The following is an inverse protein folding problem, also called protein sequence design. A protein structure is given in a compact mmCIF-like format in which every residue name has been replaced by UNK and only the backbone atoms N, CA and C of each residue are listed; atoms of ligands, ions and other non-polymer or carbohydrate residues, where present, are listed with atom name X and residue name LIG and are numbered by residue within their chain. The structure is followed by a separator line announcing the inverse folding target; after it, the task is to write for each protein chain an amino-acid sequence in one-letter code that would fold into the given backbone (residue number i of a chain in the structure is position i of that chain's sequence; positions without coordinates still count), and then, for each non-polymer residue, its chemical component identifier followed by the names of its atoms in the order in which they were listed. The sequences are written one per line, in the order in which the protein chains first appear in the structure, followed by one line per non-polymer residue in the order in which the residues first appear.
data_IF_209614891320
#
_entry.id   IF_209614891320
#
_cell.length_a   1.000
_cell.length_b   1.000
_cell.length_c   1.000
_cell.angle_alpha   90.00
_cell.angle_beta   90.00
_cell.angle_gamma   90.00
#
_symmetry.space_group_name_H-M   'P 1'
#
loop_
_entity.id
_entity.type
_entity.pdbx_description
1 polymer ?
#
# COMPACT_ATOMS: atom_id res chain seq x y z
N UNK A 1 -21.19 -45.84 -40.36
CA UNK A 1 -20.28 -45.29 -41.54
C UNK A 1 -19.17 -45.06 -40.39
N UNK A 2 -18.46 -45.82 -39.46
CA UNK A 2 -17.62 -46.46 -39.16
C UNK A 2 -16.85 -46.99 -40.56
N UNK A 3 -15.26 -47.03 -40.43
CA UNK A 3 -14.24 -47.49 -41.52
C UNK A 3 -13.37 -46.51 -40.24
N UNK A 4 -12.35 -46.90 -39.41
CA UNK A 4 -11.50 -48.37 -39.01
C UNK A 4 -11.18 -48.95 -40.58
N UNK A 5 -9.72 -48.42 -40.76
CA UNK A 5 -8.19 -49.19 -40.79
C UNK A 5 -7.02 -48.42 -40.71
N UNK A 6 -6.60 -49.32 -39.62
CA UNK A 6 -5.03 -49.84 -39.34
C UNK A 6 -4.07 -49.75 -40.24
N UNK A 7 -3.04 -49.86 -39.45
CA UNK A 7 -1.73 -49.68 -40.30
C UNK A 7 -0.27 -49.65 -39.14
N UNK A 8 -0.53 -51.07 -38.69
CA UNK A 8 0.62 -51.32 -37.66
C UNK A 8 2.00 -51.17 -38.02
N UNK A 9 3.15 -50.80 -37.86
CA UNK A 9 4.42 -51.50 -37.95
C UNK A 9 5.06 -51.37 -36.92
N UNK A 10 5.44 -52.77 -36.22
CA UNK A 10 6.71 -52.82 -35.10
C UNK A 10 7.87 -52.09 -35.65
N UNK A 11 9.10 -52.95 -34.77
CA UNK A 11 9.12 -52.74 -33.59
C UNK A 11 10.77 -52.60 -32.84
N UNK A 12 11.42 -52.54 -32.09
CA UNK A 12 12.57 -52.24 -31.40
C UNK A 12 13.49 -51.54 -30.92
N UNK A 13 12.75 -51.30 -29.58
CA UNK A 13 13.62 -52.25 -28.43
C UNK A 13 15.25 -51.34 -28.14
N UNK A 14 15.32 -50.78 -26.86
CA UNK A 14 16.33 -51.02 -25.58
C UNK A 14 16.71 -49.75 -25.28
N UNK A 15 17.00 -49.68 -23.88
CA UNK A 15 16.84 -50.07 -22.63
C UNK A 15 15.97 -49.36 -21.56
N UNK A 16 14.52 -49.66 -20.40
CA UNK A 16 14.66 -49.05 -19.42
C UNK A 16 14.77 -50.18 -18.12
N UNK A 17 16.22 -49.80 -17.63
CA UNK A 17 16.06 -50.44 -16.05
C UNK A 17 15.08 -49.69 -15.27
N UNK A 18 14.43 -51.12 -14.35
CA UNK A 18 13.94 -50.66 -13.83
C UNK A 18 14.22 -51.40 -11.94
N UNK A 19 14.28 -50.64 -11.00
CA UNK A 19 14.64 -50.84 -9.67
C UNK A 19 14.07 -50.30 -8.90
N UNK A 20 13.04 -50.79 -8.39
CA UNK A 20 12.66 -51.94 -7.29
C UNK A 20 12.56 -51.47 -5.51
N UNK A 21 11.39 -51.01 -5.10
CA UNK A 21 11.39 -50.33 -3.62
C UNK A 21 11.49 -51.85 -2.75
N UNK A 22 12.87 -51.46 -2.01
CA UNK A 22 12.96 -52.14 -0.61
C UNK A 22 12.77 -51.56 0.51
N UNK A 23 12.18 -51.33 1.41
CA UNK A 23 11.53 -51.96 2.22
C UNK A 23 12.76 -51.85 3.56
N UNK A 24 11.69 -51.10 4.48
CA UNK A 24 12.26 -50.74 5.98
C UNK A 24 12.14 -52.40 6.88
N UNK A 25 12.68 -52.47 7.18
CA UNK A 25 12.89 -53.75 8.48
C UNK A 25 14.11 -53.96 8.96
N UNK A 26 14.24 -53.14 10.11
CA UNK A 26 14.38 -53.74 11.77
C UNK A 26 14.90 -52.35 12.59
N UNK A 27 14.21 -52.35 12.93
CA UNK A 27 14.51 -51.41 14.38
C UNK A 27 15.64 -52.53 15.64
N UNK A 28 16.80 -52.68 15.17
CA UNK A 28 18.00 -53.65 15.44
C UNK A 28 19.26 -52.43 15.46
N UNK A 29 19.19 -51.38 14.78
CA UNK A 29 20.89 -50.83 14.42
C UNK A 29 21.18 -49.54 14.91
N UNK A 30 19.93 -49.36 16.05
CA UNK A 30 20.36 -47.84 17.16
C UNK A 30 20.75 -47.77 18.39
N UNK A 31 22.05 -49.13 18.44
CA UNK A 31 22.55 -49.29 20.05
C UNK A 31 24.10 -49.58 19.76
N UNK A 32 24.34 -49.58 18.81
CA UNK A 32 25.80 -49.67 18.39
C UNK A 32 26.29 -48.11 18.00
N UNK A 33 25.63 -47.00 17.78
CA UNK A 33 26.82 -45.52 17.55
C UNK A 33 26.87 -45.14 19.09
N UNK A 34 26.79 -45.17 20.18
CA UNK A 34 26.67 -44.54 21.61
C UNK A 34 28.13 -44.93 22.30
N UNK A 35 28.64 -45.76 22.11
CA UNK A 35 30.09 -46.30 22.61
C UNK A 35 31.19 -46.46 22.07
N UNK A 36 31.76 -45.24 21.58
CA UNK A 36 32.92 -45.48 20.74
C UNK A 36 33.13 -43.36 21.11
N UNK A 37 33.94 -43.50 22.27
CA UNK A 37 34.85 -42.56 22.65
C UNK A 37 36.15 -42.10 21.67
N UNK A 38 36.36 -40.86 21.58
CA UNK A 38 37.47 -40.35 21.23
C UNK A 38 38.36 -40.09 19.78
N UNK A 39 38.52 -38.98 19.15
CA UNK A 39 39.44 -38.64 18.18
C UNK A 39 39.37 -39.07 17.15
N UNK A 40 39.33 -37.86 15.99
CA UNK A 40 39.96 -36.90 15.46
C UNK A 40 38.98 -36.01 14.83
N UNK A 41 38.92 -34.82 14.98
CA UNK A 41 38.74 -33.44 14.83
C UNK A 41 39.33 -32.90 12.84
N UNK A 42 39.22 -33.53 12.14
CA UNK A 42 39.40 -32.67 10.49
C UNK A 42 38.99 -33.47 9.75
N UNK A 43 37.99 -32.39 8.68
CA UNK A 43 37.56 -32.86 7.60
C UNK A 43 36.31 -32.97 7.05
N UNK A 44 35.49 -32.16 7.68
CA UNK A 44 34.33 -32.16 6.30
C UNK A 44 33.95 -30.83 7.01
N UNK A 45 34.20 -29.69 6.28
CA UNK A 45 33.99 -28.68 6.00
C UNK A 45 33.61 -28.14 4.87
N UNK A 46 32.48 -29.01 4.55
CA UNK A 46 31.32 -28.68 3.47
C UNK A 46 30.80 -27.03 3.63
N UNK A 47 31.48 -26.29 3.30
CA UNK A 47 31.21 -24.75 2.90
C UNK A 47 30.16 -24.61 2.09
N UNK A 48 28.77 -25.26 2.74
CA UNK A 48 27.70 -24.41 2.80
C UNK A 48 27.56 -22.75 2.52
N UNK A 49 27.50 -22.14 1.85
CA UNK A 49 27.47 -20.83 1.72
C UNK A 49 25.97 -20.78 1.45
N UNK A 50 25.57 -21.27 2.84
CA UNK A 50 24.41 -20.67 2.99
C UNK A 50 23.71 -19.04 3.09
N UNK A 51 23.57 -19.23 1.57
CA UNK A 51 22.87 -17.90 0.78
C UNK A 51 21.69 -17.19 2.19
N UNK A 52 22.03 -15.92 2.57
CA UNK A 52 20.35 -15.62 3.08
C UNK A 52 19.48 -15.37 2.01
N UNK A 53 17.75 -15.66 2.82
CA UNK A 53 17.09 -15.57 1.87
C UNK A 53 17.08 -14.20 1.43
N UNK A 54 16.36 -13.76 -0.14
CA UNK A 54 16.56 -12.76 -0.83
C UNK A 54 16.10 -11.13 -0.26
N UNK A 55 16.54 -10.33 -0.71
CA UNK A 55 16.17 -9.16 0.17
C UNK A 55 14.39 -9.13 0.01
N UNK A 56 13.43 -8.90 0.49
CA UNK A 56 11.82 -9.25 0.75
C UNK A 56 11.83 -7.60 -0.22
N UNK A 57 12.62 -6.82 -0.42
CA UNK A 57 12.14 -5.17 -1.06
C UNK A 57 11.27 -4.39 -0.38
N UNK A 58 11.01 -4.71 0.95
CA UNK A 58 9.51 -4.09 1.68
C UNK A 58 9.16 -2.27 1.74
N UNK A 59 10.84 -1.64 1.62
CA UNK A 59 10.69 -0.95 1.61
C UNK A 59 10.74 -0.01 0.40
N UNK A 60 11.31 -0.14 -0.26
CA UNK A 60 11.21 -0.14 -1.96
C UNK A 60 10.12 0.63 -2.82
N UNK A 61 10.47 1.71 -3.33
CA UNK A 61 9.85 2.63 -3.92
C UNK A 61 8.91 1.35 -5.10
N UNK A 62 7.88 1.60 -5.13
CA UNK A 62 7.46 1.11 -6.39
C UNK A 62 6.83 2.31 -7.69
N UNK A 63 6.96 1.51 -9.21
CA UNK A 63 6.40 2.16 -9.84
C UNK A 63 5.45 2.71 -10.23
N UNK A 64 4.79 4.04 -9.78
CA UNK A 64 3.48 4.52 -10.38
C UNK A 64 2.75 4.16 -11.52
N UNK A 65 1.72 3.03 -11.60
CA UNK A 65 0.90 3.35 -13.16
C UNK A 65 0.48 4.36 -13.73
N UNK A 66 0.66 4.78 -14.70
CA UNK A 66 -0.04 5.84 -15.33
C UNK A 66 -1.56 6.18 -15.23
N UNK A 67 -1.72 7.29 -14.85
CA UNK A 67 -3.07 7.66 -14.12
C UNK A 67 -3.73 8.36 -15.23
N UNK A 68 -5.23 7.88 -15.00
CA UNK A 68 -6.30 8.61 -15.47
C UNK A 68 -6.19 10.35 -15.97
N UNK A 69 -5.86 10.52 -14.14
CA UNK A 69 -6.03 11.94 -14.14
C UNK A 69 -5.01 12.64 -14.83
N UNK A 70 -3.49 12.48 -15.56
CA UNK A 70 -2.42 12.72 -16.00
C UNK A 70 -3.43 12.46 -17.79
N UNK A 71 -4.05 11.88 -18.00
CA UNK A 71 -4.85 11.62 -19.30
C UNK A 71 -5.58 12.64 -19.66
N UNK A 72 -6.51 12.77 -18.61
CA UNK A 72 -7.72 14.30 -19.01
C UNK A 72 -6.95 15.82 -18.94
N UNK A 73 -5.96 15.83 -18.08
CA UNK A 73 -5.17 16.67 -17.75
C UNK A 73 -4.54 16.97 -19.54
N UNK A 74 -3.81 16.37 -19.96
CA UNK A 74 -3.16 16.71 -21.23
C UNK A 74 -4.20 16.39 -22.39
N UNK A 75 -5.67 15.66 -21.82
CA UNK A 75 -6.68 16.28 -23.19
C UNK A 75 -7.41 17.58 -22.89
N UNK A 76 -7.30 17.75 -21.85
CA UNK A 76 -8.00 19.43 -21.18
C UNK A 76 -9.41 19.40 -21.34
N UNK A 77 -9.89 18.41 -20.94
CA UNK A 77 -10.97 17.79 -20.16
C UNK A 77 -11.29 17.94 -18.68
N UNK A 78 -10.57 18.79 -18.02
CA UNK A 78 -10.67 18.83 -16.65
C UNK A 78 -10.91 20.46 -16.37
N UNK A 79 -12.03 20.22 -15.38
CA UNK A 79 -12.54 21.60 -15.27
C UNK A 79 -11.74 22.68 -14.35
N UNK A 80 -10.53 22.30 -14.88
CA UNK A 80 -9.71 23.33 -13.54
C UNK A 80 -8.82 24.15 -14.79
N UNK A 81 -7.96 25.06 -14.01
CA UNK A 81 -7.09 25.92 -15.38
C UNK A 81 -6.04 26.63 -14.11
N UNK A 82 -5.31 27.22 -14.49
CA UNK A 82 -3.51 27.80 -13.48
C UNK A 82 -4.22 29.27 -13.91
N UNK A 83 -4.63 29.48 -12.48
CA UNK A 83 -4.36 30.96 -12.33
C UNK A 83 -3.21 31.50 -11.66
N UNK A 84 -2.70 32.35 -12.48
CA UNK A 84 -1.71 33.53 -12.11
C UNK A 84 -1.98 34.43 -11.20
N UNK A 85 -1.96 34.68 -9.96
CA UNK A 85 -2.32 35.35 -8.92
C UNK A 85 -0.76 36.32 -8.51
N UNK A 86 -0.69 37.10 -7.95
CA UNK A 86 0.38 38.16 -7.97
C UNK A 86 0.64 37.56 -6.35
N UNK A 87 -0.63 36.96 -5.35
CA UNK A 87 0.40 36.42 -4.05
C UNK A 87 0.54 35.07 -4.23
N UNK A 88 0.82 33.49 -5.23
CA UNK A 88 0.80 33.02 -5.87
C UNK A 88 0.06 32.26 -7.01
N UNK A 89 0.28 30.82 -6.92
CA UNK A 89 -0.07 30.19 -7.84
C UNK A 89 -1.58 29.47 -7.15
N UNK A 90 -2.39 29.68 -7.79
CA UNK A 90 -4.01 28.71 -7.46
C UNK A 90 -4.16 28.51 -8.52
N UNK A 91 -5.47 27.62 -8.52
CA UNK A 91 -6.16 26.90 -9.87
C UNK A 91 -7.52 27.62 -9.75
N UNK A 92 -8.19 28.14 -10.99
CA UNK A 92 -9.25 28.40 -10.74
C UNK A 92 -10.09 27.61 -12.07
N UNK A 93 -11.45 27.33 -11.31
CA UNK A 93 -12.26 26.49 -11.32
C UNK A 93 -13.28 27.10 -12.58
N UNK A 94 -12.85 26.03 -13.42
CA UNK A 94 -13.97 26.28 -14.94
C UNK A 94 -15.63 26.76 -14.59
N UNK A 95 -16.04 25.43 -13.74
CA UNK A 95 -17.22 25.27 -13.34
C UNK A 95 -17.71 25.59 -11.57
N UNK A 96 -18.53 26.20 -11.39
CA UNK A 96 -18.71 25.94 -9.88
C UNK A 96 -18.31 24.71 -9.32
N UNK A 97 -17.82 24.46 -7.58
CA UNK A 97 -17.27 23.16 -7.49
C UNK A 97 -18.82 22.75 -6.84
N UNK A 98 -19.76 23.18 -6.56
CA UNK A 98 -21.03 22.50 -6.32
C UNK A 98 -22.01 22.28 -7.11
N UNK A 99 -21.96 22.61 -8.20
CA UNK A 99 -22.40 21.64 -9.75
C UNK A 99 -21.38 20.85 -10.18
N UNK A 100 -20.44 20.72 -9.97
CA UNK A 100 -19.54 19.13 -10.29
C UNK A 100 -20.33 17.61 -9.88
N UNK A 101 -20.35 16.69 -10.75
CA UNK A 101 -20.61 15.06 -10.23
C UNK A 101 -19.29 14.70 -9.68
N UNK A 102 -19.29 15.09 -8.24
CA UNK A 102 -18.54 14.22 -7.49
C UNK A 102 -17.81 12.43 -7.52
N UNK A 103 -19.12 11.96 -7.73
CA UNK A 103 -19.00 10.31 -8.62
C UNK A 103 -18.03 10.41 -9.74
N UNK A 104 -17.55 11.45 -10.69
CA UNK A 104 -16.79 11.59 -11.78
C UNK A 104 -15.77 11.80 -11.50
N UNK A 105 -15.76 12.90 -11.05
CA UNK A 105 -14.65 14.18 -10.64
C UNK A 105 -13.97 14.04 -9.47
N UNK A 106 -13.93 13.73 -8.32
CA UNK A 106 -13.67 13.48 -6.98
C UNK A 106 -12.50 12.45 -6.94
N UNK A 107 -13.01 11.05 -7.41
CA UNK A 107 -11.78 9.71 -7.61
C UNK A 107 -10.85 9.90 -8.87
N UNK A 108 -10.98 10.30 -9.96
CA UNK A 108 -10.35 11.18 -10.74
C UNK A 108 -8.83 11.77 -10.21
N UNK A 109 -9.45 12.78 -9.56
CA UNK A 109 -8.42 13.75 -8.55
C UNK A 109 -7.66 12.89 -7.59
N UNK A 110 -8.24 11.96 -6.60
CA UNK A 110 -7.62 10.88 -5.86
C UNK A 110 -6.99 9.94 -6.56
N UNK A 111 -7.18 9.50 -7.96
CA UNK A 111 -6.22 8.98 -8.91
C UNK A 111 -4.51 9.82 -8.99
N UNK A 112 -5.15 10.81 -9.49
CA UNK A 112 -3.92 12.17 -9.25
C UNK A 112 -2.63 12.03 -8.16
N UNK A 113 -2.95 11.81 -7.20
CA UNK A 113 -2.63 11.88 -5.83
C UNK A 113 -1.21 10.89 -6.31
N UNK A 114 -1.38 10.04 -6.82
CA UNK A 114 0.44 9.41 -7.25
C UNK A 114 1.18 10.18 -8.07
N UNK A 115 0.65 11.58 -8.88
CA UNK A 115 1.45 12.06 -9.47
C UNK A 115 2.34 12.72 -8.45
N UNK A 116 3.96 12.64 -9.18
CA UNK A 116 5.07 13.88 -8.55
C UNK A 116 5.17 15.19 -9.83
N UNK A 117 5.25 15.07 -11.05
CA UNK A 117 6.04 15.81 -12.11
C UNK A 117 5.12 16.85 -11.65
N UNK A 118 5.19 17.92 -11.60
CA UNK A 118 4.85 19.49 -11.76
C UNK A 118 4.51 19.71 -13.60
N UNK A 119 3.32 19.95 -13.97
CA UNK A 119 1.70 20.46 -13.12
C UNK A 119 1.13 19.68 -12.26
N UNK A 120 1.08 18.49 -12.82
CA UNK A 120 0.43 17.43 -12.48
C UNK A 120 0.02 17.39 -10.86
N UNK A 121 1.06 17.07 -9.82
CA UNK A 121 0.87 16.96 -8.96
C UNK A 121 0.18 18.49 -8.42
N UNK A 122 0.12 19.74 -8.57
CA UNK A 122 -0.08 20.78 -8.40
C UNK A 122 -1.56 20.72 -7.99
N UNK A 123 -2.35 20.39 -9.50
CA UNK A 123 -3.67 20.27 -9.85
C UNK A 123 -4.70 19.22 -9.18
N UNK A 124 -3.80 18.53 -8.96
CA UNK A 124 -4.51 16.83 -8.35
C UNK A 124 -4.57 17.23 -6.82
N UNK A 125 -3.82 17.90 -6.32
CA UNK A 125 -3.50 18.46 -4.85
C UNK A 125 -4.35 19.37 -4.34
N UNK A 126 -4.32 20.41 -5.07
CA UNK A 126 -5.03 21.63 -4.93
C UNK A 126 -6.71 21.27 -5.26
N UNK A 127 -7.00 20.25 -6.53
CA UNK A 127 -8.12 20.21 -6.68
C UNK A 127 -8.82 19.07 -5.55
N UNK A 128 -8.34 18.17 -4.99
CA UNK A 128 -8.57 17.41 -4.34
C UNK A 128 -9.29 18.27 -2.88
N UNK A 129 -8.25 19.28 -2.83
CA UNK A 129 -8.40 19.94 -1.26
C UNK A 129 -9.87 21.02 -1.56
N UNK A 130 -9.92 21.32 -2.72
CA UNK A 130 -11.12 22.17 -2.91
C UNK A 130 -12.70 21.71 -3.15
N UNK A 131 -12.39 20.49 -3.51
CA UNK A 131 -13.55 19.68 -3.62
C UNK A 131 -13.80 19.15 -2.25
N UNK A 132 -12.88 18.88 -1.59
CA UNK A 132 -13.31 18.67 -0.09
C UNK A 132 -13.65 19.37 1.06
N UNK A 133 -13.36 20.27 0.57
CA UNK A 133 -13.76 21.40 1.20
C UNK A 133 -15.03 22.21 1.14
N UNK A 134 -15.49 22.49 0.02
CA UNK A 134 -16.51 22.40 -0.97
C UNK A 134 -17.53 21.53 -1.06
N UNK A 135 -17.38 19.98 -0.75
CA UNK A 135 -18.02 19.09 -0.96
C UNK A 135 -19.22 18.78 0.01
N UNK A 136 -19.09 19.17 0.77
CA UNK A 136 -20.15 18.65 1.79
C UNK A 136 -21.06 17.69 1.95
N UNK A 137 -22.40 17.45 1.93
CA UNK A 137 -23.04 15.88 1.31
C UNK A 137 -22.55 15.07 0.36
N UNK A 138 -22.03 15.85 -0.48
CA UNK A 138 -21.99 15.33 -1.73
C UNK A 138 -20.04 13.96 -1.85
N UNK A 139 -19.51 13.87 -0.92
CA UNK A 139 -18.67 13.72 -0.68
C UNK A 139 -19.26 12.11 -0.20
N UNK A 140 -19.77 12.05 1.27
CA UNK A 140 -20.28 10.43 1.65
C UNK A 140 -20.89 9.35 0.69
N UNK A 141 -21.76 9.75 -0.54
CA UNK A 141 -21.64 8.44 -1.19
C UNK A 141 -20.91 8.47 -2.34
N UNK A 142 -19.26 8.97 -2.05
CA UNK A 142 -18.46 8.76 -3.04
C UNK A 142 -17.47 7.99 -2.48
N UNK A 143 -16.83 7.68 -1.00
CA UNK A 143 -16.02 7.27 -0.71
C UNK A 143 -15.94 5.79 -0.81
N UNK A 144 -16.55 5.26 -1.31
CA UNK A 144 -16.64 3.36 -1.42
C UNK A 144 -15.52 3.57 -3.03
N UNK A 145 -15.76 4.97 -3.86
CA UNK A 145 -15.16 4.72 -4.77
C UNK A 145 -13.18 5.60 -4.59
N UNK A 146 -13.54 5.84 -3.88
CA UNK A 146 -12.25 6.72 -3.17
C UNK A 146 -10.76 5.45 -2.63
N UNK A 147 -11.39 4.67 -1.95
CA UNK A 147 -10.67 3.70 -1.63
C UNK A 147 -9.57 3.07 -2.46
N UNK A 148 -9.78 2.17 -3.65
CA UNK A 148 -9.26 2.01 -4.38
C UNK A 148 -8.09 2.82 -5.00
N UNK A 149 -7.78 4.31 -5.23
CA UNK A 149 -7.17 5.82 -5.45
C UNK A 149 -6.16 5.70 -3.79
N UNK A 150 -6.85 6.10 -3.01
CA UNK A 150 -6.22 5.89 -2.00
C UNK A 150 -5.13 5.09 -1.43
N UNK A 151 -5.41 3.91 -1.54
CA UNK A 151 -4.69 2.08 -1.45
C UNK A 151 -3.67 2.61 -2.48
N UNK A 152 -3.56 2.50 -3.57
CA UNK A 152 -2.85 2.52 -4.69
C UNK A 152 -1.48 3.72 -4.70
N UNK A 153 -2.07 4.79 -3.91
CA UNK A 153 -1.47 6.38 -3.67
C UNK A 153 -0.28 5.92 -2.36
N UNK A 154 -1.05 4.70 -1.34
CA UNK A 154 -0.53 4.69 -0.47
C UNK A 154 0.90 3.37 -0.76
N UNK A 155 0.06 2.39 -1.60
CA UNK A 155 1.29 1.29 -2.07
C UNK A 155 2.64 1.79 -2.69
N UNK A 156 2.79 2.93 -3.45
CA UNK A 156 3.63 3.68 -4.41
C UNK A 156 5.26 3.19 -3.37
N UNK A 157 5.02 3.33 -2.16
CA UNK A 157 5.96 4.05 -1.15
C UNK A 157 7.04 4.99 -1.44
N UNK A 158 6.34 5.94 -2.04
CA UNK A 158 6.91 7.19 -1.97
C UNK A 158 6.24 7.84 -0.51
N UNK A 159 7.16 8.16 -0.26
CA UNK A 159 7.14 9.23 1.00
C UNK A 159 6.60 10.69 1.02
N UNK A 160 6.84 11.29 0.10
CA UNK A 160 6.06 12.36 -0.72
C UNK A 160 4.61 12.35 -1.47
N UNK A 161 4.60 11.38 -1.43
CA UNK A 161 3.05 10.58 -2.02
C UNK A 161 2.34 10.43 -0.71
N UNK A 162 2.53 9.14 -0.02
CA UNK A 162 2.51 9.34 1.31
C UNK A 162 2.12 10.47 2.07
N UNK A 163 2.90 11.01 2.36
CA UNK A 163 2.62 11.85 3.10
C UNK A 163 1.61 12.97 2.92
N UNK A 164 1.25 13.10 1.35
CA UNK A 164 0.25 14.58 1.12
C UNK A 164 -1.40 13.24 0.92
N UNK A 165 -1.01 12.30 0.71
CA UNK A 165 -2.15 11.02 0.72
C UNK A 165 -2.77 10.87 2.27
N UNK A 166 -2.08 11.25 3.55
CA UNK A 166 -2.19 11.31 4.70
C UNK A 166 -2.86 12.51 4.53
N UNK A 167 -2.02 13.83 4.32
CA UNK A 167 -2.87 14.87 4.69
C UNK A 167 -4.67 15.11 4.19
N UNK A 168 -4.30 14.12 3.00
CA UNK A 168 -5.95 14.26 2.61
C UNK A 168 -6.82 13.38 3.30
N UNK A 169 -6.42 12.08 3.96
CA UNK A 169 -6.93 11.40 4.51
C UNK A 169 -7.71 12.18 5.70
N UNK A 170 -6.97 13.04 6.39
CA UNK A 170 -7.13 13.85 7.65
C UNK A 170 -8.20 14.74 6.86
N UNK A 171 -8.16 15.48 6.02
CA UNK A 171 -9.15 16.29 5.61
C UNK A 171 -10.36 15.89 5.34
N UNK A 172 -10.28 14.63 4.38
CA UNK A 172 -11.47 13.77 4.00
C UNK A 172 -12.24 13.63 5.30
N UNK A 173 -11.80 12.94 6.22
CA UNK A 173 -12.85 12.72 7.72
C UNK A 173 -13.36 14.21 8.09
N UNK A 174 -12.70 15.09 7.86
CA UNK A 174 -13.21 16.33 8.54
C UNK A 174 -14.53 16.80 7.76
N UNK A 175 -14.48 16.59 6.43
CA UNK A 175 -14.99 17.25 5.32
C UNK A 175 -16.31 16.71 5.29
N UNK A 176 -16.76 15.73 6.10
CA UNK A 176 -18.42 15.72 5.68
C UNK A 176 -18.69 14.91 7.18
N UNK A 177 -20.56 15.09 7.70
CA UNK A 177 -20.84 14.36 9.12
C UNK A 177 -20.80 12.47 8.39
N UNK A 178 -20.44 11.93 8.89
CA UNK A 178 -20.99 10.39 8.89
C UNK A 178 -19.91 10.09 8.00
N UNK A 179 -18.57 10.66 7.14
CA UNK A 179 -17.42 10.32 6.27
C UNK A 179 -16.47 9.50 7.10
N UNK A 180 -16.23 9.80 8.31
CA UNK A 180 -15.01 9.06 9.09
C UNK A 180 -15.65 7.91 9.54
N UNK A 181 -16.99 7.60 9.47
CA UNK A 181 -17.90 6.44 9.91
C UNK A 181 -17.57 5.26 9.03
N UNK A 182 -18.06 6.29 7.69
CA UNK A 182 -18.23 5.92 6.26
C UNK A 182 -16.79 4.59 5.91
N UNK A 183 -15.81 5.37 6.63
CA UNK A 183 -14.53 4.81 6.26
C UNK A 183 -14.09 3.81 7.02
N UNK A 184 -14.46 3.21 8.00
CA UNK A 184 -14.53 2.36 8.80
C UNK A 184 -14.10 1.28 8.22
N UNK A 185 -14.87 0.44 7.50
CA UNK A 185 -15.45 -0.98 7.20
C UNK A 185 -13.91 -1.09 6.05
N UNK A 186 -13.66 -0.09 5.34
CA UNK A 186 -12.16 -0.14 4.62
C UNK A 186 -10.67 0.32 5.08
N UNK A 187 -10.72 0.39 6.66
CA UNK A 187 -9.24 0.31 7.50
C UNK A 187 -8.83 -0.77 6.94
N UNK A 188 -9.01 -1.90 6.81
CA UNK A 188 -8.56 -3.19 6.15
C UNK A 188 -7.93 -2.95 5.20
N UNK A 189 -7.71 -2.31 4.11
CA UNK A 189 -7.21 -2.01 2.85
C UNK A 189 -6.83 -0.86 2.86
N UNK A 190 -6.74 -0.20 3.46
CA UNK A 190 -5.61 1.62 3.67
C UNK A 190 -4.58 1.66 5.18
N UNK A 191 -4.98 0.47 6.29
CA UNK A 191 -4.34 1.13 7.32
C UNK A 191 -2.66 -0.08 7.26
N UNK A 192 -3.31 -1.31 6.13
CA UNK A 192 -1.66 -2.31 6.13
C UNK A 192 -0.52 -1.44 6.11
N UNK A 193 -0.82 -0.50 5.09
CA UNK A 193 0.41 0.11 4.65
C UNK A 193 1.62 0.64 5.57
N UNK A 194 0.50 1.62 5.89
CA UNK A 194 1.30 2.27 7.28
C UNK A 194 1.91 1.48 8.34
N UNK A 195 1.89 0.42 8.22
CA UNK A 195 2.56 -0.11 9.25
C UNK A 195 4.17 -0.91 8.76
N UNK A 196 4.26 -0.48 7.67
CA UNK A 196 5.57 -0.35 6.81
C UNK A 196 6.23 0.82 7.83
N UNK A 197 5.55 1.96 7.80
CA UNK A 197 6.54 3.45 7.75
C UNK A 197 6.17 3.94 9.28
N UNK A 198 5.54 3.33 10.07
CA UNK A 198 4.90 3.85 11.41
C UNK A 198 6.39 3.70 12.38
N UNK A 199 7.30 3.18 12.27
CA UNK A 199 8.69 3.46 13.11
C UNK A 199 9.63 4.33 12.35
N UNK A 200 9.29 4.65 11.25
CA UNK A 200 10.29 5.96 10.56
C UNK A 200 10.24 7.24 11.10
N UNK A 201 10.47 7.29 12.20
CA UNK A 201 10.59 8.75 12.49
C UNK A 201 12.06 9.14 12.04
N UNK A 202 12.52 10.80 12.04
CA UNK A 202 13.17 11.40 11.58
C UNK A 202 13.77 11.50 13.40
N UNK A 203 14.80 10.70 13.72
CA UNK A 203 15.45 10.84 15.28
C UNK A 203 16.41 11.66 15.28
N UNK A 204 16.28 13.21 15.54
CA UNK A 204 17.08 14.28 15.41
C UNK A 204 17.80 14.63 16.65
N UNK A 205 17.92 13.38 17.62
CA UNK A 205 18.78 13.65 18.80
C UNK A 205 18.47 15.11 19.77
N UNK A 206 18.98 15.50 20.00
CA UNK A 206 19.69 17.15 20.60
C UNK A 206 19.83 18.25 19.32
N UNK A 207 19.57 18.08 18.11
CA UNK A 207 19.20 18.47 16.67
C UNK A 207 17.86 18.85 16.70
N UNK A 208 17.32 20.30 16.92
CA UNK A 208 16.38 21.15 16.47
C UNK A 208 15.84 20.62 14.63
N UNK A 209 14.97 20.00 14.70
CA UNK A 209 14.71 19.47 13.16
C UNK A 209 14.07 21.06 12.93
N UNK A 210 13.99 21.49 12.02
CA UNK A 210 13.59 22.71 11.31
C UNK A 210 12.41 22.27 10.17
N UNK A 211 12.51 20.84 9.56
CA UNK A 211 11.33 20.43 9.08
C UNK A 211 10.12 20.21 9.42
N UNK A 212 9.88 20.34 10.58
CA UNK A 212 7.97 20.24 11.43
C UNK A 212 7.24 21.39 10.64
N UNK A 213 7.55 23.02 10.33
CA UNK A 213 6.90 23.55 9.32
C UNK A 213 6.16 22.76 8.08
N UNK A 214 6.74 21.96 7.69
CA UNK A 214 6.36 21.26 6.40
C UNK A 214 5.57 19.89 6.82
N UNK A 215 5.67 19.51 7.85
CA UNK A 215 5.27 18.39 8.09
C UNK A 215 5.39 17.06 7.14
N UNK A 216 7.02 17.42 7.67
CA UNK A 216 7.56 15.90 6.61
C UNK A 216 7.49 14.72 7.45
N UNK A 217 7.59 14.44 8.87
CA UNK A 217 7.88 13.23 10.10
C UNK A 217 7.20 12.20 9.32
N UNK A 218 6.82 11.22 8.62
CA UNK A 218 5.71 10.27 8.25
C UNK A 218 5.25 9.91 9.45
N UNK A 219 6.06 9.24 10.72
CA UNK A 219 5.63 8.57 11.91
C UNK A 219 4.46 9.60 12.52
N UNK A 220 5.02 10.27 12.61
CA UNK A 220 4.10 11.73 13.58
C UNK A 220 2.80 11.95 12.61
N UNK A 221 2.49 12.34 11.70
CA UNK A 221 1.83 12.11 10.47
C UNK A 221 0.72 11.20 10.39
N UNK A 222 1.56 9.90 10.28
CA UNK A 222 0.32 8.72 10.98
C UNK A 222 -0.19 8.68 11.83
N UNK A 223 0.32 8.87 12.88
CA UNK A 223 -0.30 9.01 14.19
C UNK A 223 -1.23 10.07 14.55
N UNK A 224 -1.16 10.82 14.00
CA UNK A 224 -2.11 12.20 13.58
C UNK A 224 -3.28 11.95 13.04
N UNK A 225 -2.98 10.81 12.10
CA UNK A 225 -4.27 10.16 11.21
C UNK A 225 -4.75 9.15 11.93
N UNK A 226 -4.34 8.68 12.56
CA UNK A 226 -5.10 7.17 13.01
C UNK A 226 -5.61 8.59 14.34
N UNK A 227 -5.42 9.11 15.01
CA UNK A 227 -5.79 10.07 16.02
C UNK A 227 -7.81 10.81 15.29
N UNK A 228 -7.29 11.01 14.30
CA UNK A 228 -7.93 11.42 13.61
C UNK A 228 -8.78 11.04 13.02
N UNK A 229 -8.77 9.33 12.32
CA UNK A 229 -9.97 8.19 11.99
C UNK A 229 -10.49 8.03 13.72
N UNK A 230 -9.87 7.87 15.00
CA UNK A 230 -10.33 7.66 15.58
C UNK A 230 -11.67 8.35 16.46
N UNK A 231 -11.03 9.99 16.68
CA UNK A 231 -12.41 11.17 16.62
C UNK A 231 -13.12 11.22 15.76
N UNK A 232 -13.25 10.56 14.68
CA UNK A 232 -14.56 10.67 13.51
C UNK A 232 -15.48 9.45 12.90
N UNK A 233 -14.45 8.47 13.49
CA UNK A 233 -14.63 7.27 12.93
C UNK A 233 -15.87 6.41 13.72
N UNK A 234 -16.08 6.81 15.01
CA UNK A 234 -17.56 6.61 16.20
C UNK A 234 -17.17 5.29 16.97
N UNK A 235 -17.85 4.76 17.52
CA UNK A 235 -17.48 3.56 18.76
C UNK A 235 -16.54 2.66 18.38
N UNK A 236 -17.19 1.88 16.84
CA UNK A 236 -16.23 1.06 16.37
C UNK A 236 -15.00 1.12 15.99
N UNK A 237 -14.68 2.45 15.65
CA UNK A 237 -13.03 2.81 15.04
C UNK A 237 -11.78 2.09 15.60
N UNK A 238 -11.63 2.84 16.90
CA UNK A 238 -10.39 2.21 17.77
C UNK A 238 -10.48 0.63 17.89
N UNK A 239 -11.21 -0.69 17.79
CA UNK A 239 -11.68 -1.90 17.55
C UNK A 239 -10.99 -2.05 16.36
N UNK A 240 -11.36 -1.19 14.90
CA UNK A 240 -10.57 -1.45 13.48
C UNK A 240 -9.29 -1.03 13.31
N UNK A 241 -9.00 0.00 14.29
CA UNK A 241 -7.79 0.32 14.09
C UNK A 241 -6.68 -0.63 14.57
N UNK A 242 -6.77 -0.86 15.78
CA UNK A 242 -5.99 -2.15 16.61
C UNK A 242 -6.12 -3.29 15.67
N UNK A 243 -6.88 -4.00 15.29
CA UNK A 243 -7.00 -5.16 14.32
C UNK A 243 -5.71 -4.92 13.55
N UNK A 244 -5.69 -3.73 12.88
CA UNK A 244 -4.87 -3.39 11.62
C UNK A 244 -3.32 -2.93 12.11
N UNK A 245 -3.14 -2.20 13.43
CA UNK A 245 -2.16 -1.48 13.59
C UNK A 245 -2.16 -2.19 15.56
N UNK A 246 -1.68 -3.20 15.74
CA UNK A 246 -1.52 -3.38 17.17
C UNK A 246 -0.87 -2.44 17.89
N UNK A 247 0.19 -1.75 17.08
CA UNK A 247 0.76 -1.30 18.16
C UNK A 247 -0.10 0.17 18.37
N UNK A 248 -0.91 0.92 18.20
CA UNK A 248 -1.62 1.73 18.50
C UNK A 248 -2.46 2.17 19.31
N UNK A 249 -2.07 3.14 20.01
CA UNK A 249 -2.97 3.42 21.37
C UNK A 249 -3.77 4.58 21.29
N UNK A 250 -5.16 4.44 22.14
CA UNK A 250 -6.21 5.38 21.93
C UNK A 250 -5.71 6.46 22.48
N UNK A 251 -6.18 7.86 22.06
CA UNK A 251 -6.02 9.09 22.16
C UNK A 251 -7.51 9.65 22.85
N UNK A 252 -8.10 8.76 22.95
CA UNK A 252 -9.55 9.06 23.75
C UNK A 252 -9.65 8.78 25.00
N UNK A 253 -8.91 7.79 25.60
CA UNK A 253 -9.31 6.86 26.51
C UNK A 253 -8.12 7.66 27.89
N UNK A 254 -7.69 8.48 27.68
CA UNK A 254 -6.58 8.87 28.71
C UNK A 254 -6.86 10.13 29.37
#
# INVERSE_FOLDING_TARGET
MSFNVSGELEARVSDTEIVSSGGFDNIFDLHKLWLQGNTSCTEFSNHFLVTGPPEAGAFKKRPAKHTQFRRFYDRGDLPIALEHDTKGNKIAWKVEIEKLDYHHYLPMLFEGLRETEHPYEFFARQGVHDMLEHGGAKILPVVPQLILPIRDALDTRDLQVVCTTLKVLQHLVISGEMVGEALVPYYRQILPVLNIFKNKNLNSGDGIDYSQQRRENIGDLIQETLEAFEKHGGEDSFINIKYMIPTYESCLLN
#
